data_IF_303000918138
#
_entry.id   IF_303000918138
#
_cell.length_a   1.000
_cell.length_b   1.000
_cell.length_c   1.000
_cell.angle_alpha   90.00
_cell.angle_beta   90.00
_cell.angle_gamma   90.00
#
_symmetry.space_group_name_H-M   'P 1'
#
loop_
_entity.id
_entity.type
_entity.pdbx_description
1 polymer ?
#
# COMPACT_ATOMS: atom_id res chain seq x y z
N UNK A 1 10.51 -31.79 -0.83
CA UNK A 1 10.49 -30.70 0.26
C UNK A 1 9.77 -29.38 -0.25
N UNK A 2 8.37 -28.98 -0.11
CA UNK A 2 8.13 -28.00 -0.73
C UNK A 2 8.62 -26.31 0.25
N UNK A 3 9.28 -26.31 -0.86
CA UNK A 3 10.24 -24.52 -1.00
C UNK A 3 8.82 -23.79 -0.75
N UNK A 4 8.03 -23.36 0.01
CA UNK A 4 7.58 -21.99 0.42
C UNK A 4 8.34 -20.93 0.16
N UNK A 5 7.59 -20.19 -0.74
CA UNK A 5 8.08 -18.91 -1.14
C UNK A 5 7.97 -18.30 0.12
N UNK A 6 9.11 -17.98 0.43
CA UNK A 6 9.52 -17.01 1.70
C UNK A 6 8.94 -15.94 1.49
N UNK A 7 8.92 -15.31 0.39
CA UNK A 7 8.53 -14.17 -0.77
C UNK A 7 7.34 -14.10 -0.10
N UNK A 8 5.95 -14.87 0.02
CA UNK A 8 4.83 -14.35 0.46
C UNK A 8 4.77 -14.84 1.99
N UNK A 9 5.94 -14.89 2.81
CA UNK A 9 5.58 -14.65 3.91
C UNK A 9 5.77 -13.11 4.32
N UNK A 10 6.07 -12.46 4.03
CA UNK A 10 6.67 -10.81 3.61
C UNK A 10 5.36 -10.42 3.72
N UNK A 11 5.02 -9.41 5.35
CA UNK A 11 4.27 -8.52 5.90
C UNK A 11 4.43 -7.33 6.33
N UNK A 12 4.09 -6.21 5.78
CA UNK A 12 3.76 -5.38 6.48
C UNK A 12 2.14 -4.11 5.74
N UNK A 13 1.45 -3.72 6.92
CA UNK A 13 -0.08 -3.50 6.22
C UNK A 13 0.05 -1.87 6.89
N UNK A 14 0.93 -1.30 7.16
CA UNK A 14 0.49 -0.22 7.97
C UNK A 14 0.13 0.22 9.11
N UNK A 15 -0.83 -1.38 9.64
CA UNK A 15 -1.22 -0.89 10.89
C UNK A 15 -0.47 -0.63 12.00
N UNK A 16 -1.16 -0.93 13.61
CA UNK A 16 -0.20 0.34 14.47
C UNK A 16 0.73 -1.36 15.04
N UNK A 17 1.12 -2.51 14.57
CA UNK A 17 1.32 -3.28 14.77
C UNK A 17 2.38 -3.13 13.66
N UNK A 18 2.87 -2.94 12.48
CA UNK A 18 3.74 -2.82 11.59
C UNK A 18 4.43 -1.31 11.53
N UNK A 19 3.16 -0.31 12.36
CA UNK A 19 3.60 1.34 11.82
C UNK A 19 3.23 1.83 13.17
N UNK A 20 4.41 2.39 14.05
CA UNK A 20 4.06 3.14 14.86
C UNK A 20 4.37 4.62 14.82
N UNK A 21 3.51 5.48 14.91
CA UNK A 21 3.37 6.89 14.38
C UNK A 21 2.87 7.85 15.31
N UNK A 22 3.03 8.57 15.90
CA UNK A 22 2.55 9.74 16.92
C UNK A 22 1.41 10.81 15.75
N UNK A 23 2.07 10.85 14.44
CA UNK A 23 0.87 11.41 13.51
C UNK A 23 1.80 13.08 13.38
N UNK A 24 2.17 13.36 14.87
CA UNK A 24 3.53 15.10 14.00
C UNK A 24 4.86 15.02 14.06
N UNK A 25 4.90 15.63 12.86
CA UNK A 25 5.95 16.11 12.09
C UNK A 25 7.10 16.66 12.76
N UNK A 26 8.12 15.74 12.70
CA UNK A 26 9.21 15.61 13.50
C UNK A 26 9.36 14.63 14.02
N UNK A 27 8.55 13.83 14.68
CA UNK A 27 8.60 12.58 15.52
C UNK A 27 8.85 11.50 14.84
N UNK A 28 9.49 10.34 15.74
CA UNK A 28 10.25 9.50 14.92
C UNK A 28 9.01 8.19 14.72
N UNK A 29 8.71 7.39 13.76
CA UNK A 29 7.80 6.54 13.29
C UNK A 29 8.85 5.31 13.50
N UNK A 30 8.64 4.43 14.14
CA UNK A 30 9.00 2.98 14.15
C UNK A 30 8.07 1.76 12.88
N UNK A 31 8.86 1.21 12.06
CA UNK A 31 8.32 0.45 11.19
C UNK A 31 8.90 -0.78 11.37
N UNK A 32 7.84 -1.79 11.18
CA UNK A 32 8.78 -3.60 11.22
C UNK A 32 7.71 -3.88 9.93
N UNK A 33 8.95 -4.98 10.04
CA UNK A 33 8.47 -6.16 8.48
C UNK A 33 8.85 -7.84 8.82
N UNK A 34 8.03 -8.40 9.10
CA UNK A 34 8.02 -9.80 9.61
C UNK A 34 7.65 -10.65 8.14
N UNK A 35 9.00 -11.62 8.45
CA UNK A 35 8.66 -12.79 7.24
C UNK A 35 8.94 -14.03 7.89
N UNK A 36 8.64 -15.42 7.25
CA UNK A 36 8.91 -16.58 7.61
C UNK A 36 10.45 -16.68 8.35
N UNK A 37 10.47 -17.34 9.25
CA UNK A 37 11.31 -17.64 9.98
C UNK A 37 12.88 -18.20 9.40
N UNK A 38 12.88 -19.03 8.55
CA UNK A 38 13.60 -19.11 7.77
C UNK A 38 13.84 -18.61 6.39
N UNK A 39 13.34 -17.48 6.13
CA UNK A 39 13.77 -16.97 4.60
C UNK A 39 15.25 -16.86 4.78
N UNK A 40 15.80 -16.60 3.56
CA UNK A 40 16.88 -16.46 3.67
C UNK A 40 17.78 -15.19 3.64
N UNK A 41 17.15 -13.96 4.31
CA UNK A 41 17.30 -12.97 4.52
C UNK A 41 17.93 -12.33 5.50
N UNK A 42 19.19 -11.43 4.92
CA UNK A 42 20.63 -10.98 5.62
C UNK A 42 20.15 -9.47 6.12
N UNK A 43 19.57 -9.14 5.51
CA UNK A 43 19.27 -8.05 5.56
C UNK A 43 18.28 -6.78 4.98
N UNK A 44 16.94 -6.10 6.11
CA UNK A 44 16.47 -5.36 5.78
C UNK A 44 16.83 -3.72 5.37
N UNK A 45 15.95 -2.94 4.65
CA UNK A 45 16.41 -1.34 4.21
C UNK A 45 15.20 -0.74 4.39
N UNK A 46 14.34 0.44 5.20
CA UNK A 46 13.46 1.21 4.20
C UNK A 46 14.24 2.41 3.53
N UNK A 47 13.72 1.95 2.82
CA UNK A 47 13.88 3.30 1.06
C UNK A 47 12.85 4.42 1.12
N UNK A 48 13.58 5.76 1.72
CA UNK A 48 12.73 6.68 1.36
C UNK A 48 13.20 7.59 0.32
N UNK A 49 12.81 9.05 -0.10
CA UNK A 49 13.45 9.77 -1.24
C UNK A 49 12.60 11.45 -0.85
N UNK A 50 13.30 11.81 0.34
CA UNK A 50 12.10 12.89 1.22
C UNK A 50 12.74 14.30 -0.31
N UNK A 51 13.99 14.09 -0.55
CA UNK A 51 14.40 15.54 -1.02
C UNK A 51 14.91 14.93 -2.89
N UNK A 52 14.48 14.24 -3.23
CA UNK A 52 14.69 13.93 -4.44
C UNK A 52 16.12 12.38 -4.20
N UNK A 53 16.77 12.51 -3.30
CA UNK A 53 18.20 11.80 -3.27
C UNK A 53 17.60 10.50 -2.46
N UNK A 54 17.92 9.50 -2.69
CA UNK A 54 17.36 8.24 -1.73
C UNK A 54 18.27 7.78 -0.86
N UNK A 55 17.46 7.74 0.27
CA UNK A 55 18.02 6.93 1.87
C UNK A 55 17.79 5.84 2.04
N UNK A 56 18.78 5.09 2.26
CA UNK A 56 17.90 3.98 3.12
C UNK A 56 18.59 3.47 4.49
N UNK A 57 17.17 3.57 5.02
CA UNK A 57 17.61 3.22 7.11
C UNK A 57 17.45 1.51 7.10
N UNK A 58 18.96 1.22 7.72
CA UNK A 58 18.79 -0.14 8.13
C UNK A 58 17.70 -0.67 9.09
N UNK A 59 17.11 -1.75 9.02
CA UNK A 59 16.05 -2.26 10.35
C UNK A 59 17.13 -3.15 10.82
N UNK A 60 16.72 -3.70 12.02
CA UNK A 60 17.65 -4.33 12.72
C UNK A 60 16.37 -5.43 12.72
N UNK A 61 17.41 -7.39 13.05
CA UNK A 61 16.89 -8.12 13.18
C UNK A 61 16.03 -8.25 15.00
N UNK A 62 14.84 -8.04 14.93
CA UNK A 62 14.41 -8.28 16.28
C UNK A 62 14.30 -9.96 16.20
N UNK A 63 14.97 -11.12 15.82
CA UNK A 63 15.19 -12.18 15.71
C UNK A 63 13.50 -13.54 15.33
N UNK A 64 13.76 -14.54 15.90
CA UNK A 64 12.42 -14.90 15.78
C UNK A 64 11.39 -14.98 16.47
N UNK A 65 10.02 -14.49 16.47
CA UNK A 65 9.22 -14.86 17.68
C UNK A 65 8.02 -15.56 16.80
N UNK A 66 7.08 -17.00 17.34
CA UNK A 66 6.57 -17.96 16.54
C UNK A 66 7.16 -18.27 15.31
N UNK A 67 6.50 -18.01 14.17
CA UNK A 67 6.77 -18.85 12.92
C UNK A 67 7.69 -17.80 12.26
N UNK A 68 7.92 -16.68 12.72
CA UNK A 68 7.94 -15.42 12.20
C UNK A 68 9.42 -14.94 12.43
N UNK A 69 9.81 -14.05 11.78
CA UNK A 69 11.56 -13.30 12.09
C UNK A 69 10.99 -11.70 11.58
N UNK A 70 11.16 -11.00 12.31
CA UNK A 70 10.80 -9.27 12.98
C UNK A 70 12.06 -8.85 12.64
N UNK A 71 12.16 -7.32 11.63
CA UNK A 71 12.47 -6.17 11.54
C UNK A 71 12.35 -5.22 11.93
N UNK A 72 12.81 -4.15 12.14
CA UNK A 72 12.44 -2.79 13.04
C UNK A 72 13.21 -1.90 12.88
N UNK A 73 13.08 -0.86 12.30
CA UNK A 73 13.68 0.53 11.89
C UNK A 73 12.84 1.80 12.25
N UNK A 74 13.84 2.46 12.60
CA UNK A 74 13.07 3.98 13.13
C UNK A 74 13.45 5.02 12.16
N UNK A 75 12.59 6.04 11.91
CA UNK A 75 12.77 7.06 10.72
C UNK A 75 12.08 8.61 11.46
N UNK A 76 12.78 10.16 11.59
CA UNK A 76 11.97 10.92 11.82
C UNK A 76 11.38 11.42 10.76
N UNK A 77 10.03 11.60 10.89
CA UNK A 77 8.96 11.94 10.06
C UNK A 77 9.17 13.61 9.55
N UNK A 78 9.72 14.25 8.94
CA UNK A 78 9.66 15.63 8.93
C UNK A 78 8.69 16.39 8.18
N UNK A 79 8.47 15.45 6.63
CA UNK A 79 7.68 15.59 6.15
C UNK A 79 5.96 15.44 5.83
N UNK A 80 4.86 15.99 6.24
CA UNK A 80 3.75 15.95 5.79
C UNK A 80 3.42 14.39 5.35
N UNK A 81 3.69 14.12 4.05
CA UNK A 81 3.98 12.77 3.38
C UNK A 81 5.13 12.58 2.69
N UNK A 82 5.65 11.10 3.44
CA UNK A 82 6.36 10.40 3.48
C UNK A 82 6.39 9.30 2.44
N UNK A 83 6.73 8.94 1.41
CA UNK A 83 6.76 7.63 0.70
C UNK A 83 7.76 7.06 1.31
N UNK A 84 7.57 5.17 1.63
CA UNK A 84 8.79 4.50 1.87
C UNK A 84 8.07 3.26 1.14
N UNK A 85 9.32 2.11 0.99
CA UNK A 85 9.14 1.02 0.86
C UNK A 85 10.43 -0.15 1.21
N UNK A 86 10.43 -1.29 1.12
CA UNK A 86 11.55 -1.82 1.88
C UNK A 86 12.22 -2.62 0.81
N UNK A 87 13.60 -2.43 0.85
CA UNK A 87 14.59 -3.25 0.02
C UNK A 87 14.85 -4.22 1.25
N UNK A 88 14.69 -5.92 0.80
CA UNK A 88 15.19 -6.98 1.43
C UNK A 88 16.41 -7.64 0.48
N UNK A 89 17.11 -7.74 1.15
CA UNK A 89 18.64 -8.46 0.57
C UNK A 89 18.20 -10.28 1.14
N UNK A 90 18.80 -10.81 0.05
CA UNK A 90 18.53 -12.24 0.86
C UNK A 90 19.94 -12.85 0.09
N UNK A 91 20.17 -13.98 0.12
CA UNK A 91 21.31 -14.44 -0.42
C UNK A 91 21.88 -14.58 -1.46
N UNK A 92 20.93 -15.01 -2.13
CA UNK A 92 20.96 -14.63 -3.81
C UNK A 92 20.60 -13.56 -4.64
N UNK A 93 19.82 -12.40 -3.42
CA UNK A 93 19.17 -11.81 -4.52
C UNK A 93 18.68 -10.14 -3.82
N UNK A 94 18.30 -9.43 -4.13
CA UNK A 94 17.27 -8.21 -3.85
C UNK A 94 15.63 -8.51 -4.16
N UNK A 95 14.80 -7.82 -3.04
CA UNK A 95 13.33 -7.44 -3.30
C UNK A 95 13.40 -6.35 -3.07
N UNK A 96 12.51 -5.45 -3.54
CA UNK A 96 11.42 -4.92 -3.07
C UNK A 96 10.03 -5.12 -2.66
N UNK A 97 9.64 -4.28 -1.05
CA UNK A 97 8.06 -4.65 -1.01
C UNK A 97 7.74 -3.33 -0.96
N UNK A 98 6.17 -3.21 -1.55
CA UNK A 98 5.88 -1.83 -1.53
C UNK A 98 4.62 -2.33 -1.33
N UNK A 99 3.66 -0.91 -1.22
CA UNK A 99 1.93 -1.37 -1.10
C UNK A 99 1.53 -1.97 -2.66
N UNK A 100 2.26 -2.26 -3.47
CA UNK A 100 1.89 -2.94 -4.82
C UNK A 100 2.39 -4.28 -4.73
N UNK A 101 3.13 -4.83 -3.70
CA UNK A 101 3.64 -6.25 -3.14
C UNK A 101 4.68 -6.12 -3.52
N UNK A 102 5.86 -7.70 -4.02
CA UNK A 102 7.13 -7.82 -3.84
C UNK A 102 7.20 -7.95 -5.22
N UNK A 103 8.36 -7.25 -5.59
CA UNK A 103 9.05 -6.95 -7.09
C UNK A 103 10.35 -7.52 -7.04
N UNK A 104 10.89 -8.33 -8.27
CA UNK A 104 12.56 -8.00 -8.38
C UNK A 104 13.36 -6.64 -9.22
N UNK A 105 12.09 -6.30 -9.85
CA UNK A 105 12.83 -4.70 -10.66
C UNK A 105 12.78 -3.59 -9.28
N UNK A 106 12.91 -2.50 -9.53
CA UNK A 106 13.07 -1.01 -9.01
C UNK A 106 11.37 -0.94 -9.33
N UNK A 107 10.68 -0.69 -8.14
CA UNK A 107 9.19 -0.02 -8.31
C UNK A 107 9.12 0.91 -8.43
N UNK A 108 7.96 1.68 -9.20
CA UNK A 108 7.72 2.47 -9.09
C UNK A 108 7.52 3.35 -7.85
N UNK A 109 7.25 4.94 -7.50
CA UNK A 109 6.90 5.07 -6.27
C UNK A 109 5.70 5.77 -6.01
N UNK A 110 4.50 5.60 -7.36
CA UNK A 110 3.22 5.47 -6.90
C UNK A 110 3.00 3.79 -6.41
N UNK A 111 3.90 2.94 -6.25
CA UNK A 111 3.47 1.55 -5.06
C UNK A 111 3.62 2.41 -4.19
N UNK A 112 4.51 3.43 -3.49
CA UNK A 112 4.84 3.16 -2.06
C UNK A 112 3.76 3.23 -1.13
N UNK A 113 4.16 3.06 0.23
CA UNK A 113 3.33 2.82 1.23
C UNK A 113 3.74 4.36 1.34
N UNK A 114 3.14 4.86 2.47
CA UNK A 114 3.06 6.55 2.70
C UNK A 114 2.48 6.61 4.01
N UNK A 115 3.33 7.50 4.76
CA UNK A 115 2.99 7.79 6.16
C UNK A 115 2.48 9.27 6.11
N UNK A 116 1.60 9.63 6.77
CA UNK A 116 1.16 10.86 6.99
C UNK A 116 0.82 11.77 8.18
N UNK A 117 2.36 12.81 8.25
CA UNK A 117 1.92 13.23 9.35
C UNK A 117 1.01 14.55 9.36
N UNK A 118 0.15 15.03 10.33
CA UNK A 118 -0.65 16.10 10.27
C UNK A 118 -2.07 15.70 9.91
N UNK A 119 -1.76 14.76 9.51
CA UNK A 119 -3.46 13.67 9.12
C UNK A 119 -4.37 12.89 10.27
N UNK A 120 -5.34 13.55 10.50
CA UNK A 120 -6.41 13.25 11.24
C UNK A 120 -7.69 12.34 10.05
N UNK A 121 -7.55 11.00 9.83
CA UNK A 121 -9.12 10.46 9.58
C UNK A 121 -9.98 10.29 10.20
N UNK A 122 -11.51 10.88 9.72
CA UNK A 122 -12.38 11.09 10.64
C UNK A 122 -13.10 9.80 11.24
N UNK A 123 -12.79 9.44 12.78
CA UNK A 123 -12.82 8.55 13.38
C UNK A 123 -14.27 7.68 13.07
N UNK A 124 -15.15 7.83 12.61
CA UNK A 124 -16.17 6.80 12.12
C UNK A 124 -15.99 6.30 10.64
N UNK A 125 -14.46 6.84 10.06
CA UNK A 125 -14.38 5.83 9.11
C UNK A 125 -14.13 4.48 9.02
N UNK A 126 -13.29 4.40 10.38
CA UNK A 126 -13.16 2.76 10.88
C UNK A 126 -14.14 1.78 11.26
N UNK A 127 -15.23 2.52 11.56
CA UNK A 127 -16.45 1.63 11.58
C UNK A 127 -17.24 1.37 10.65
N UNK A 128 -17.07 2.20 9.20
CA UNK A 128 -17.94 2.24 8.25
C UNK A 128 -17.48 1.05 6.70
N UNK A 129 -18.71 0.87 6.38
CA UNK A 129 -18.48 -0.35 5.30
C UNK A 129 -18.74 0.44 4.06
N UNK A 130 -17.75 0.80 3.04
CA UNK A 130 -18.56 1.44 1.94
C UNK A 130 -19.53 1.11 0.81
N UNK A 131 -20.26 1.03 0.49
CA UNK A 131 -20.53 0.42 -0.90
C UNK A 131 -21.38 1.42 -1.53
N UNK A 132 -20.39 1.77 -3.41
CA UNK A 132 -20.61 2.66 -4.45
C UNK A 132 -21.65 2.23 -5.41
N UNK A 133 -22.71 2.56 -5.53
CA UNK A 133 -24.00 2.66 -6.49
C UNK A 133 -23.38 3.42 -7.17
N UNK A 134 -23.46 2.61 -9.45
CA UNK A 134 -23.89 3.40 -10.01
C UNK A 134 -25.15 2.92 -10.30
N UNK A 135 -26.41 4.07 -10.09
CA UNK A 135 -27.40 3.84 -10.19
C UNK A 135 -28.06 3.22 -12.04
N UNK A 136 -27.46 3.86 -13.01
CA UNK A 136 -27.01 3.48 -14.23
C UNK A 136 -26.58 2.11 -14.87
N UNK A 137 -26.32 1.54 -13.72
CA UNK A 137 -25.51 0.09 -13.89
C UNK A 137 -26.24 -1.20 -12.81
N UNK A 138 -27.12 -0.80 -11.62
CA UNK A 138 -27.08 -1.32 -10.75
C UNK A 138 -28.27 -2.20 -11.23
N UNK A 139 -29.88 -1.52 -11.17
CA UNK A 139 -30.75 -1.75 -11.84
C UNK A 139 -31.77 -0.90 -12.45
N UNK A 140 -32.47 -1.52 -13.65
CA UNK A 140 -33.67 -0.56 -13.81
C UNK A 140 -34.93 -0.88 -13.52
N UNK A 141 -34.84 -0.14 -12.39
CA UNK A 141 -36.28 -0.16 -12.06
C UNK A 141 -37.83 0.28 -12.82
N UNK A 142 -37.50 0.87 -13.98
CA UNK A 142 -38.22 1.35 -14.78
C UNK A 142 -38.05 2.06 -16.29
N UNK A 143 -37.89 0.78 -16.68
CA UNK A 143 -37.39 0.70 -18.41
C UNK A 143 -38.25 1.51 -19.21
N UNK A 144 -39.13 2.18 -18.74
CA UNK A 144 -39.82 3.38 -19.78
C UNK A 144 -39.11 5.10 -19.72
N UNK A 145 -38.36 5.37 -18.64
CA UNK A 145 -37.44 6.31 -19.07
C UNK A 145 -36.06 6.50 -19.55
N UNK A 146 -35.58 4.87 -19.86
CA UNK A 146 -34.54 4.68 -20.55
C UNK A 146 -34.30 5.48 -21.94
N UNK A 147 -32.92 5.93 -21.91
CA UNK A 147 -32.50 6.70 -23.33
C UNK A 147 -32.71 5.96 -24.24
N UNK A 148 -33.30 6.12 -25.14
CA UNK A 148 -33.77 5.58 -26.94
C UNK A 148 -32.73 6.38 -27.96
N UNK A 149 -32.27 5.60 -28.77
CA UNK A 149 -31.67 6.27 -30.15
C UNK A 149 -32.34 7.80 -30.92
N UNK A 150 -31.23 8.80 -30.39
CA UNK A 150 -32.11 10.12 -31.04
C UNK A 150 -33.02 10.70 -30.21
N UNK A 151 -33.12 10.48 -28.52
CA UNK A 151 -33.81 11.27 -27.50
C UNK A 151 -33.46 12.35 -27.39
N UNK A 152 -31.97 12.80 -27.28
CA UNK A 152 -31.73 13.66 -27.54
C UNK A 152 -30.12 14.46 -28.32
N UNK A 153 -29.59 15.26 -28.40
CA UNK A 153 -28.32 15.68 -29.08
C UNK A 153 -27.77 15.65 -27.97
N UNK A 154 -25.79 15.10 -28.20
CA UNK A 154 -24.65 15.47 -27.50
C UNK A 154 -23.86 16.01 -28.45
N UNK A 155 -23.38 17.29 -27.75
CA UNK A 155 -22.49 17.78 -28.79
C UNK A 155 -22.74 17.67 -30.36
N UNK A 156 -24.33 17.97 -30.25
CA UNK A 156 -24.44 18.12 -31.96
C UNK A 156 -24.45 16.72 -32.50
N UNK A 157 -24.48 15.74 -31.73
CA UNK A 157 -24.55 14.10 -32.24
C UNK A 157 -26.03 13.29 -31.82
N UNK A 158 -26.64 12.44 -32.66
CA UNK A 158 -27.47 11.58 -31.59
C UNK A 158 -26.81 11.19 -30.40
N UNK A 159 -28.02 10.78 -29.58
CA UNK A 159 -26.84 9.51 -28.53
C UNK A 159 -27.25 8.57 -29.29
N UNK A 160 -26.65 7.21 -29.04
CA UNK A 160 -27.18 6.01 -29.41
C UNK A 160 -27.01 4.89 -28.04
N UNK A 161 -28.06 4.52 -27.46
CA UNK A 161 -28.55 3.47 -26.71
C UNK A 161 -27.77 2.05 -26.82
N UNK A 162 -26.74 2.13 -25.89
CA UNK A 162 -26.09 0.36 -26.24
C UNK A 162 -26.82 -0.63 -24.94
N UNK A 163 -26.90 -1.49 -25.21
CA UNK A 163 -26.98 -2.63 -24.48
C UNK A 163 -25.42 -3.19 -23.63
N UNK A 164 -25.62 -3.12 -22.09
CA UNK A 164 -24.39 -4.15 -21.83
C UNK A 164 -24.11 -5.24 -21.40
#
# INVERSE_FOLDING_TARGET
MSTVHWEASIHHDGSPTYLRFSGRPGDTAVFRLRMAADAPVNGVFLRTCPDGEQHFTPLRDLGVRGVCRWWEGELPIRMIRTNYRFLIRADDCSRWYSAGGITRHYPTDANDFVVLANYHAPTWVRDAVFYQIFPDRFADGDPTNNVRDGAYLYHGRPVVARRW
#
